data_IF_161652401882
#
_entry.id   IF_161652401882
#
_cell.length_a   1.000
_cell.length_b   1.000
_cell.length_c   1.000
_cell.angle_alpha   90.00
_cell.angle_beta   90.00
_cell.angle_gamma   90.00
#
_symmetry.space_group_name_H-M   'P 1'
#
loop_
_entity.id
_entity.type
_entity.pdbx_description
1 polymer ?
#
# COMPACT_ATOMS: atom_id res chain seq x y z
N UNK A 1 13.69 -9.99 16.45
CA UNK A 1 12.98 -9.15 17.40
C UNK A 1 11.93 -8.68 16.25
N UNK A 2 10.92 -8.88 15.58
CA UNK A 2 9.94 -8.50 14.92
C UNK A 2 9.19 -7.78 15.29
N UNK A 3 9.53 -6.48 15.06
CA UNK A 3 8.27 -5.33 15.82
C UNK A 3 7.43 -5.42 15.18
N UNK A 4 5.65 -5.60 15.77
CA UNK A 4 4.83 -5.40 15.29
C UNK A 4 3.81 -3.89 15.42
N UNK A 5 4.55 -3.60 14.90
CA UNK A 5 3.46 -1.76 14.57
C UNK A 5 2.25 -2.43 13.98
N UNK A 6 1.21 -1.62 14.79
CA UNK A 6 -0.17 -1.65 14.16
C UNK A 6 -0.70 -0.95 13.14
N UNK A 7 -1.42 -1.75 12.00
CA UNK A 7 -2.10 -1.20 10.96
C UNK A 7 -2.15 0.52 10.72
N UNK A 8 -2.71 0.68 12.14
CA UNK A 8 -2.98 2.21 12.03
C UNK A 8 -1.86 3.27 12.01
N UNK A 9 -1.00 3.18 12.45
CA UNK A 9 0.63 3.79 12.47
C UNK A 9 0.91 3.53 11.02
N UNK A 10 0.62 2.58 10.35
CA UNK A 10 1.58 2.22 9.37
C UNK A 10 0.88 2.91 8.37
N UNK A 11 -0.93 3.31 8.28
CA UNK A 11 -1.61 4.19 7.27
C UNK A 11 -1.21 5.83 7.67
N UNK A 12 -1.27 6.09 8.76
CA UNK A 12 -0.80 7.33 9.29
C UNK A 12 0.39 7.45 8.46
N UNK A 13 1.05 6.73 8.74
CA UNK A 13 2.60 7.15 7.92
C UNK A 13 2.79 6.90 6.79
N UNK A 14 2.18 6.48 5.83
CA UNK A 14 1.49 6.80 4.25
C UNK A 14 1.17 7.98 4.06
N UNK A 15 -0.14 8.40 4.96
CA UNK A 15 -0.56 9.69 4.95
C UNK A 15 0.40 10.71 5.08
N UNK A 16 1.10 10.60 5.83
CA UNK A 16 1.96 12.14 6.48
C UNK A 16 2.88 11.98 5.25
N UNK A 17 3.70 10.83 4.79
CA UNK A 17 4.86 10.97 3.58
C UNK A 17 4.49 11.47 2.19
N UNK A 18 2.73 10.78 2.00
CA UNK A 18 2.32 10.99 1.29
C UNK A 18 1.92 12.86 1.22
N UNK A 19 1.60 13.22 2.08
CA UNK A 19 1.43 14.48 2.24
C UNK A 19 2.55 15.51 2.25
N UNK A 20 3.46 15.30 2.37
CA UNK A 20 4.98 15.81 2.83
C UNK A 20 5.03 15.70 0.91
N UNK A 21 5.22 14.55 0.54
CA UNK A 21 6.01 14.05 -0.93
C UNK A 21 5.18 15.10 -1.96
N UNK A 22 3.77 15.12 -1.80
CA UNK A 22 3.20 16.09 -2.63
C UNK A 22 3.45 17.86 -2.46
N UNK A 23 3.58 18.22 -1.49
CA UNK A 23 4.20 19.86 -1.15
C UNK A 23 5.37 19.88 -1.74
N UNK A 24 5.48 20.33 -3.24
CA UNK A 24 6.95 20.83 -3.52
C UNK A 24 8.16 21.57 -2.32
N UNK A 25 9.16 21.16 -1.82
CA UNK A 25 10.09 21.55 -1.38
C UNK A 25 11.42 22.92 -2.50
N UNK A 26 10.74 24.11 -1.97
CA UNK A 26 11.51 25.27 -2.75
C UNK A 26 12.96 25.32 -1.87
N UNK A 27 13.36 24.76 -0.54
CA UNK A 27 14.77 25.42 -0.04
C UNK A 27 15.23 23.71 0.29
N UNK A 28 16.39 24.55 0.39
CA UNK A 28 17.76 22.99 1.02
C UNK A 28 17.30 22.55 2.65
N UNK A 29 16.72 23.43 2.96
CA UNK A 29 16.67 22.87 4.58
C UNK A 29 15.19 21.37 4.47
N UNK A 30 14.00 21.83 3.23
CA UNK A 30 12.77 21.02 3.40
C UNK A 30 13.24 20.17 2.28
N UNK A 31 14.39 19.89 1.65
CA UNK A 31 15.00 18.73 1.01
C UNK A 31 15.49 17.98 2.64
N UNK A 32 16.45 18.53 3.04
CA UNK A 32 16.91 17.65 4.22
C UNK A 32 16.04 17.12 4.91
N UNK A 33 14.29 17.96 5.10
CA UNK A 33 13.55 17.15 5.78
C UNK A 33 13.18 16.10 5.12
N UNK A 34 13.06 16.03 3.98
CA UNK A 34 12.11 14.78 3.09
C UNK A 34 13.38 14.07 3.06
N UNK A 35 14.32 13.85 3.21
CA UNK A 35 15.61 12.71 2.98
C UNK A 35 15.39 12.00 4.08
N UNK A 36 15.01 12.87 5.42
CA UNK A 36 15.25 12.55 6.84
C UNK A 36 13.99 11.28 7.40
N UNK A 37 12.61 11.92 6.48
CA UNK A 37 11.71 11.22 6.85
C UNK A 37 11.33 10.14 5.38
N UNK A 38 12.16 10.01 4.08
CA UNK A 38 12.21 8.79 3.51
C UNK A 38 12.83 7.90 3.90
N UNK A 39 14.31 7.86 5.05
CA UNK A 39 15.12 7.09 5.74
C UNK A 39 14.66 6.05 7.27
N UNK A 40 13.80 6.85 7.07
CA UNK A 40 12.17 6.30 8.87
C UNK A 40 11.95 5.09 7.94
N UNK A 41 11.08 5.25 7.16
CA UNK A 41 10.88 4.34 6.22
C UNK A 41 11.92 2.63 6.38
N UNK A 42 12.99 3.35 5.23
CA UNK A 42 14.07 2.19 5.01
C UNK A 42 14.65 1.90 6.13
N UNK A 43 14.72 2.67 7.54
CA UNK A 43 15.40 1.85 8.81
C UNK A 43 14.29 1.06 9.35
N UNK A 44 13.21 0.79 8.70
CA UNK A 44 11.79 0.02 9.52
C UNK A 44 11.87 -0.98 8.95
N UNK A 45 12.13 -1.51 7.18
CA UNK A 45 11.88 -2.34 6.73
C UNK A 45 13.70 -2.62 6.75
N UNK A 46 14.86 -2.38 7.40
CA UNK A 46 15.53 -3.04 7.63
C UNK A 46 15.66 -3.76 8.91
N UNK A 47 15.14 -3.44 9.72
CA UNK A 47 14.65 -4.06 11.02
C UNK A 47 13.72 -4.98 10.72
N UNK A 48 13.17 -5.04 10.04
CA UNK A 48 12.11 -6.32 9.47
C UNK A 48 12.51 -7.34 8.00
N UNK A 49 14.18 -6.90 8.52
CA UNK A 49 14.78 -7.97 8.10
C UNK A 49 14.33 -8.48 6.38
N UNK A 50 14.30 -7.21 5.85
CA UNK A 50 13.99 -7.21 4.45
C UNK A 50 15.03 -6.45 3.41
N UNK A 51 16.35 -6.96 3.81
CA UNK A 51 17.30 -6.45 3.56
C UNK A 51 17.53 -5.99 2.02
N UNK A 52 17.23 -7.22 1.25
CA UNK A 52 17.02 -6.98 -0.77
C UNK A 52 16.06 -6.17 -1.00
N UNK A 53 15.26 -5.80 -0.44
CA UNK A 53 14.57 -4.76 -1.00
C UNK A 53 14.87 -3.35 -0.26
N UNK A 54 15.37 -3.02 0.78
CA UNK A 54 16.23 -1.66 1.62
C UNK A 54 17.00 -1.39 0.65
N UNK A 55 17.69 -2.15 0.19
CA UNK A 55 19.31 -2.39 -0.43
C UNK A 55 18.72 -1.36 -2.00
N UNK A 56 17.93 -1.87 -2.56
CA UNK A 56 17.63 -2.23 -3.93
C UNK A 56 16.99 -0.64 -3.60
N UNK A 57 16.11 -0.26 -2.90
CA UNK A 57 15.27 1.23 -2.76
C UNK A 57 16.31 2.28 -2.48
N UNK A 58 17.20 1.67 -0.98
CA UNK A 58 18.44 2.86 -0.66
C UNK A 58 19.16 3.30 -2.21
N UNK A 59 19.97 2.25 -3.34
CA UNK A 59 20.52 2.78 -3.82
C UNK A 59 19.84 3.16 -4.89
N UNK A 60 18.52 2.83 -5.72
CA UNK A 60 18.05 3.50 -6.53
C UNK A 60 17.32 5.13 -5.87
N UNK A 61 17.08 5.56 -4.51
CA UNK A 61 17.52 6.39 -4.01
C UNK A 61 18.25 7.48 -4.04
N UNK A 62 18.89 7.08 -3.56
CA UNK A 62 20.40 7.78 -3.97
C UNK A 62 21.06 7.89 -5.09
N UNK A 63 20.71 7.54 -6.02
CA UNK A 63 21.53 7.51 -7.43
C UNK A 63 20.73 8.82 -8.05
N UNK A 64 18.99 8.33 -7.61
CA UNK A 64 18.24 10.01 -8.16
C UNK A 64 18.60 11.04 -7.52
N UNK A 65 18.96 10.93 -5.99
CA UNK A 65 19.39 12.11 -5.06
C UNK A 65 20.46 12.46 -5.69
N UNK A 66 21.85 11.63 -6.02
CA UNK A 66 23.08 12.45 -6.69
C UNK A 66 22.70 12.67 -7.97
N UNK A 67 22.04 12.31 -8.95
CA UNK A 67 21.67 12.51 -10.15
C UNK A 67 21.31 14.09 -9.97
N UNK A 68 20.16 14.35 -9.33
CA UNK A 68 19.10 15.41 -9.20
C UNK A 68 20.50 16.70 -8.87
N UNK A 69 20.91 16.12 -7.31
CA UNK A 69 22.05 17.27 -6.98
C UNK A 69 23.14 17.79 -8.19
N UNK A 70 23.84 16.76 -8.85
CA UNK A 70 24.97 16.89 -9.98
C UNK A 70 24.07 18.08 -10.79
N UNK A 71 22.96 17.39 -11.58
CA UNK A 71 22.49 18.14 -12.50
C UNK A 71 21.97 19.71 -12.08
N UNK A 72 21.57 19.71 -10.92
CA UNK A 72 21.13 20.96 -10.52
C UNK A 72 22.12 22.09 -10.48
N UNK A 73 23.15 21.60 -10.02
CA UNK A 73 24.49 22.09 -9.42
C UNK A 73 25.22 22.93 -11.03
N UNK A 74 25.16 21.71 -12.20
CA UNK A 74 25.86 22.63 -13.40
C UNK A 74 24.58 22.83 -13.97
N UNK A 75 25.47 24.10 -14.38
CA UNK A 75 24.55 24.59 -15.67
C UNK A 75 24.43 24.14 -16.80
N UNK A 76 23.70 23.49 -17.16
CA UNK A 76 23.61 22.26 -18.36
C UNK A 76 22.17 23.20 -19.06
N UNK A 77 22.07 24.00 -19.93
CA UNK A 77 21.23 24.49 -20.73
C UNK A 77 21.15 23.94 -22.11
N UNK A 78 20.67 22.75 -21.73
CA UNK A 78 20.19 21.62 -22.86
C UNK A 78 18.75 21.15 -22.99
N UNK A 79 17.99 20.80 -23.63
CA UNK A 79 16.76 20.56 -23.38
C UNK A 79 16.91 18.64 -22.69
N UNK A 80 18.07 18.32 -23.50
CA UNK A 80 18.48 16.57 -23.11
C UNK A 80 18.56 16.77 -21.16
N UNK A 81 19.19 17.88 -20.93
CA UNK A 81 19.34 17.97 -19.15
C UNK A 81 17.97 17.92 -18.72
N UNK A 82 17.22 18.87 -19.45
CA UNK A 82 15.94 19.59 -18.61
C UNK A 82 14.68 18.36 -18.32
N UNK A 83 15.20 17.33 -19.38
CA UNK A 83 14.24 15.97 -19.38
C UNK A 83 14.82 15.24 -18.28
N UNK A 84 16.25 14.99 -18.92
CA UNK A 84 16.66 13.96 -17.55
C UNK A 84 16.50 14.77 -16.27
N UNK A 85 16.21 15.99 -15.95
CA UNK A 85 16.72 16.56 -14.39
C UNK A 85 14.88 16.78 -13.87
N UNK A 86 13.83 16.68 -14.82
CA UNK A 86 12.77 16.60 -14.98
C UNK A 86 11.77 14.89 -14.03
N UNK A 87 12.29 14.06 -15.41
CA UNK A 87 11.88 12.47 -15.00
C UNK A 87 12.82 12.03 -13.72
N UNK A 88 14.13 12.65 -13.05
CA UNK A 88 14.58 12.19 -11.93
C UNK A 88 13.45 12.97 -10.65
N UNK A 89 13.13 14.22 -11.14
CA UNK A 89 12.86 14.86 -9.69
C UNK A 89 11.23 14.52 -9.61
N UNK A 90 10.88 13.80 -10.85
CA UNK A 90 9.39 12.64 -10.80
C UNK A 90 9.77 11.48 -9.74
N UNK A 91 10.84 10.94 -10.39
CA UNK A 91 11.04 9.91 -9.51
C UNK A 91 11.82 10.28 -7.33
N UNK A 92 12.60 10.95 -7.31
CA UNK A 92 12.72 11.05 -5.86
C UNK A 92 11.43 11.75 -5.66
N UNK A 93 10.54 12.29 -6.31
CA UNK A 93 8.95 13.10 -5.62
C UNK A 93 8.42 11.80 -5.20
N UNK A 94 8.02 10.36 -5.72
CA UNK A 94 6.72 9.45 -6.06
C UNK A 94 7.93 8.42 -5.45
N UNK A 95 8.88 8.12 -5.24
CA UNK A 95 9.70 6.82 -4.67
C UNK A 95 10.04 6.48 -3.28
N UNK A 96 9.69 7.82 -2.18
CA UNK A 96 9.71 7.84 -0.67
C UNK A 96 7.75 7.22 -0.42
N UNK A 97 6.90 7.74 -1.55
CA UNK A 97 5.56 6.98 -1.21
C UNK A 97 5.49 5.76 -1.40
N UNK A 98 5.91 5.39 -2.60
CA UNK A 98 6.03 4.19 -3.20
C UNK A 98 6.86 3.11 -2.14
N UNK A 99 7.79 3.49 -1.28
CA UNK A 99 8.68 2.38 -0.53
C UNK A 99 7.54 2.38 0.86
N UNK A 100 7.36 3.10 0.91
CA UNK A 100 6.05 3.47 2.55
C UNK A 100 4.96 2.48 2.32
N UNK A 101 4.54 2.59 0.55
CA UNK A 101 3.36 1.28 0.77
C UNK A 101 3.55 0.74 0.33
N UNK A 102 4.87 0.16 -0.11
CA UNK A 102 5.06 -1.42 -0.27
C UNK A 102 5.53 -2.10 0.73
N UNK A 103 5.97 -1.06 1.88
CA UNK A 103 6.36 -1.59 3.02
C UNK A 103 5.31 -1.82 4.29
N UNK A 104 4.16 -1.17 3.69
CA UNK A 104 2.82 -1.94 4.30
C UNK A 104 2.00 -2.54 4.55
N UNK A 105 2.48 -2.78 2.37
CA UNK A 105 1.36 -3.99 1.83
C UNK A 105 2.18 -5.48 2.33
N UNK A 106 3.38 -5.55 2.43
CA UNK A 106 3.90 -6.33 2.78
C UNK A 106 3.64 -7.30 4.36
N UNK A 107 3.62 -5.76 5.20
CA UNK A 107 4.13 -6.16 6.54
C UNK A 107 2.88 -5.84 7.51
N UNK A 108 1.47 -5.64 6.57
CA UNK A 108 0.37 -5.64 7.52
C UNK A 108 -0.61 -7.08 6.87
N UNK A 109 -0.81 -7.80 7.77
CA UNK A 109 -1.94 -8.64 7.48
C UNK A 109 -2.96 -8.40 7.06
N UNK A 110 -4.09 -8.93 5.67
CA UNK A 110 -5.03 -8.43 5.56
C UNK A 110 -6.13 -8.43 6.80
N UNK A 111 -6.51 -9.38 7.22
CA UNK A 111 -7.08 -9.28 8.37
C UNK A 111 -6.86 -8.29 9.79
N UNK A 112 -5.74 -7.30 9.90
CA UNK A 112 -5.16 -6.78 10.64
C UNK A 112 -5.43 -5.32 10.10
N UNK A 113 -5.72 -5.77 8.83
CA UNK A 113 -6.09 -4.13 8.34
C UNK A 113 -7.41 -3.89 8.72
N UNK A 114 -8.38 -5.27 8.10
CA UNK A 114 -9.66 -5.06 8.29
C UNK A 114 -10.56 -4.62 10.04
N UNK A 115 -9.82 -5.52 10.94
CA UNK A 115 -9.57 -5.71 12.35
C UNK A 115 -9.32 -3.55 12.84
N UNK A 116 -7.82 -2.85 12.00
CA UNK A 116 -7.71 -1.53 12.46
C UNK A 116 -9.08 -0.58 11.87
N UNK A 117 -9.63 -1.13 10.73
CA UNK A 117 -10.64 -0.10 10.27
C UNK A 117 -11.90 -0.35 11.27
N UNK A 118 -12.19 -1.15 11.79
CA UNK A 118 -13.38 -1.67 12.53
C UNK A 118 -13.22 -0.65 13.80
N UNK A 119 -12.20 -0.65 14.74
CA UNK A 119 -11.49 0.16 15.51
C UNK A 119 -11.35 1.38 14.83
N UNK A 120 -11.40 1.75 13.85
CA UNK A 120 -11.36 3.25 13.65
C UNK A 120 -12.76 4.39 13.43
N UNK A 121 -13.65 3.55 14.02
CA UNK A 121 -15.17 3.67 14.20
C UNK A 121 -15.55 3.94 12.35
N UNK A 122 -15.15 3.23 11.42
CA UNK A 122 -15.72 3.41 9.86
C UNK A 122 -16.96 2.55 10.01
N UNK A 123 -18.12 2.72 9.25
CA UNK A 123 -18.99 2.42 9.55
C UNK A 123 -19.03 0.70 8.84
N UNK A 124 -19.73 0.36 9.78
CA UNK A 124 -19.73 -1.80 9.67
C UNK A 124 -20.19 -2.13 8.58
N UNK A 125 -20.73 -1.92 7.65
CA UNK A 125 -21.33 -1.99 6.66
C UNK A 125 -20.16 -2.06 5.77
N UNK A 126 -19.41 -1.45 5.38
CA UNK A 126 -18.16 -1.24 4.78
C UNK A 126 -16.66 -2.29 5.30
N UNK A 127 -16.52 -2.44 6.41
CA UNK A 127 -15.60 -2.78 7.47
C UNK A 127 -15.85 -4.76 7.00
N UNK A 128 -17.23 -4.87 7.14
CA UNK A 128 -17.60 -5.91 6.82
C UNK A 128 -17.70 -6.60 5.42
N UNK A 129 -17.74 -5.54 4.30
CA UNK A 129 -17.91 -5.93 2.86
C UNK A 129 -16.62 -6.34 2.46
N UNK A 130 -15.62 -5.29 2.79
CA UNK A 130 -13.82 -5.63 2.96
C UNK A 130 -13.62 -6.98 3.43
N UNK A 131 -14.33 -6.91 4.60
CA UNK A 131 -13.69 -8.68 5.66
C UNK A 131 -14.15 -9.62 4.35
N UNK A 132 -15.26 -9.45 3.87
CA UNK A 132 -15.74 -10.93 2.76
C UNK A 132 -14.79 -10.79 1.91
N UNK A 133 -15.13 -9.51 0.51
CA UNK A 133 -14.14 -9.88 -0.21
C UNK A 133 -12.77 -10.16 -0.05
N UNK A 134 -12.12 -9.92 1.43
CA UNK A 134 -10.49 -10.21 1.55
C UNK A 134 -10.48 -11.54 1.90
N UNK A 135 -11.64 -12.27 2.13
CA UNK A 135 -11.57 -13.69 2.42
C UNK A 135 -11.90 -14.20 1.11
N UNK A 136 -12.76 -13.85 0.50
CA UNK A 136 -13.18 -14.14 -0.90
C UNK A 136 -12.48 -14.40 -2.12
N UNK A 137 -11.45 -13.12 -2.01
CA UNK A 137 -10.53 -13.32 -3.06
C UNK A 137 -9.44 -14.16 -3.44
N UNK A 138 -9.00 -15.19 -2.40
CA UNK A 138 -8.14 -16.00 -2.10
C UNK A 138 -8.97 -17.28 -3.05
N UNK A 139 -10.17 -17.48 -2.94
CA UNK A 139 -10.75 -18.54 -3.10
C UNK A 139 -11.05 -18.30 -4.30
N UNK A 140 -11.53 -16.94 -4.94
CA UNK A 140 -11.60 -16.74 -6.22
C UNK A 140 -10.48 -16.93 -7.18
N UNK A 141 -9.57 -16.72 -6.40
CA UNK A 141 -8.02 -17.11 -7.18
C UNK A 141 -7.64 -18.47 -7.67
N UNK A 142 -8.26 -19.01 -6.64
CA UNK A 142 -8.12 -20.32 -6.59
C UNK A 142 -9.15 -21.04 -7.83
N UNK A 143 -10.59 -20.55 -8.01
CA UNK A 143 -11.18 -20.88 -8.55
C UNK A 143 -11.04 -20.80 -10.26
N UNK A 144 -10.54 -19.35 -10.19
CA UNK A 144 -9.55 -19.07 -11.36
C UNK A 144 -8.54 -19.83 -11.79
N UNK A 145 -8.03 -20.56 -11.16
CA UNK A 145 -7.12 -21.17 -11.40
C UNK A 145 -7.59 -22.82 -11.71
N UNK A 146 -7.86 -22.94 -10.64
CA UNK A 146 -9.16 -24.49 -11.46
C UNK A 146 -9.94 -24.34 -12.51
N UNK A 147 -10.47 -23.54 -12.98
CA UNK A 147 -11.26 -23.35 -14.03
C UNK A 147 -10.37 -23.18 -15.53
N UNK A 148 -9.50 -22.16 -15.35
CA UNK A 148 -7.99 -22.20 -16.32
C UNK A 148 -7.12 -23.41 -16.34
N UNK A 149 -7.40 -24.14 -15.35
CA UNK A 149 -6.21 -25.51 -15.94
C UNK A 149 -7.60 -26.66 -16.25
N UNK A 150 -8.53 -26.40 -16.42
CA UNK A 150 -9.63 -27.37 -16.67
C UNK A 150 -9.79 -26.97 -17.88
N UNK A 151 -9.96 -25.82 -18.36
CA UNK A 151 -9.90 -25.11 -19.26
C UNK A 151 -8.52 -25.49 -20.75
N UNK A 152 -7.57 -25.48 -20.25
CA UNK A 152 -6.15 -26.06 -20.65
C UNK A 152 -6.33 -27.29 -21.05
N UNK A 153 -7.04 -28.13 -20.43
CA UNK A 153 -7.47 -30.06 -20.88
C UNK A 153 -7.77 -29.72 -21.93
N UNK A 154 -8.83 -28.99 -21.87
CA UNK A 154 -10.07 -28.77 -23.33
C UNK A 154 -9.10 -28.29 -24.50
N UNK A 155 -7.60 -28.00 -24.47
CA UNK A 155 -6.98 -27.61 -25.88
C UNK A 155 -7.18 -25.86 -25.64
N UNK A 156 -8.11 -25.36 -24.94
CA UNK A 156 -8.25 -23.92 -24.79
C UNK A 156 -6.86 -22.97 -23.96
N UNK A 157 -5.90 -22.95 -25.38
CA UNK A 157 -4.60 -22.41 -24.48
C UNK A 157 -5.21 -20.74 -24.39
N UNK A 158 -4.43 -19.69 -23.73
CA UNK A 158 -4.11 -18.73 -23.58
C UNK A 158 -3.12 -18.10 -24.54
N UNK A 159 -3.68 -17.66 -26.14
CA UNK A 159 -2.52 -17.62 -27.06
C UNK A 159 -3.26 -18.42 -28.20
N UNK A 160 -3.95 -19.03 -28.48
CA UNK A 160 -5.07 -19.72 -29.79
C UNK A 160 -5.59 -18.81 -30.38
N UNK A 161 -5.55 -17.45 -30.47
CA UNK A 161 -6.33 -16.39 -31.61
C UNK A 161 -7.97 -16.12 -30.80
N UNK A 162 -8.56 -16.89 -30.18
CA UNK A 162 -9.71 -17.04 -30.36
C UNK A 162 -10.66 -16.00 -28.76
N UNK A 163 -10.14 -14.93 -28.31
CA UNK A 163 -10.38 -13.68 -27.49
C UNK A 163 -11.60 -14.11 -26.71
N UNK A 164 -12.47 -14.28 -27.50
CA UNK A 164 -14.18 -14.33 -27.71
C UNK A 164 -14.44 -15.52 -26.87
N UNK A 165 -13.76 -16.85 -27.06
CA UNK A 165 -13.91 -17.92 -26.33
C UNK A 165 -13.69 -18.18 -25.55
N UNK A 166 -12.41 -17.08 -25.01
CA UNK A 166 -11.71 -17.12 -23.84
C UNK A 166 -13.04 -17.03 -22.58
N UNK A 167 -13.38 -15.43 -22.90
CA UNK A 167 -14.73 -14.75 -22.31
C UNK A 167 -15.72 -16.11 -21.98
N UNK A 168 -16.13 -16.96 -22.75
CA UNK A 168 -17.27 -17.34 -22.77
C UNK A 168 -17.21 -18.40 -21.68
N UNK A 169 -15.87 -19.19 -22.23
CA UNK A 169 -15.64 -20.15 -21.57
C UNK A 169 -14.50 -20.03 -20.21
N UNK A 170 -14.14 -18.65 -19.61
CA UNK A 170 -13.72 -18.92 -18.50
C UNK A 170 -14.36 -17.27 -17.67
N UNK A 171 -14.33 -16.91 -18.11
CA UNK A 171 -15.16 -15.51 -17.23
C UNK A 171 -16.58 -16.24 -17.05
N UNK A 172 -17.44 -16.64 -17.85
CA UNK A 172 -18.71 -17.17 -17.64
C UNK A 172 -19.21 -17.82 -16.11
N UNK A 173 -18.62 -19.15 -16.34
CA UNK A 173 -18.31 -20.07 -15.26
C UNK A 173 -17.40 -18.89 -13.82
N UNK A 174 -16.74 -18.30 -14.01
CA UNK A 174 -16.04 -18.22 -12.60
C UNK A 174 -17.20 -17.01 -12.52
N UNK A 175 -18.08 -16.15 -13.21
CA UNK A 175 -19.29 -15.34 -12.50
C UNK A 175 -20.24 -15.99 -11.98
N UNK A 176 -20.23 -17.22 -12.45
CA UNK A 176 -21.55 -17.77 -11.89
C UNK A 176 -20.90 -18.41 -10.26
N UNK A 177 -19.95 -19.03 -10.34
CA UNK A 177 -19.10 -19.71 -9.41
C UNK A 177 -19.09 -18.11 -8.36
N UNK A 178 -18.92 -17.56 -8.45
CA UNK A 178 -18.68 -15.82 -7.80
C UNK A 178 -20.62 -15.53 -7.38
N UNK A 179 -21.25 -15.70 -8.15
CA UNK A 179 -22.45 -15.19 -7.45
C UNK A 179 -23.40 -16.31 -6.33
N UNK A 180 -22.79 -17.70 -6.92
CA UNK A 180 -23.11 -19.24 -5.79
C UNK A 180 -22.67 -18.30 -4.65
N UNK A 181 -21.14 -18.42 -4.69
CA UNK A 181 -20.58 -18.45 -3.23
C UNK A 181 -20.25 -17.04 -2.91
N UNK A 182 -21.49 -15.72 -3.36
CA UNK A 182 -21.61 -14.81 -2.54
C UNK A 182 -23.37 -14.75 -1.88
N UNK A 183 -23.87 -15.30 -2.22
CA UNK A 183 -25.00 -15.96 -1.93
C UNK A 183 -25.01 -17.21 -0.83
N UNK A 184 -24.57 -18.17 -0.83
CA UNK A 184 -23.83 -18.99 0.40
C UNK A 184 -23.02 -18.30 1.56
N UNK A 185 -22.80 -17.50 0.81
CA UNK A 185 -21.60 -16.07 2.09
C UNK A 185 -22.95 -15.56 3.06
N UNK A 186 -23.76 -14.90 2.06
CA UNK A 186 -25.12 -14.07 2.54
C UNK A 186 -25.85 -14.73 3.65
N UNK A 187 -25.93 -15.94 3.25
CA UNK A 187 -27.06 -17.45 3.53
C UNK A 187 -26.47 -17.18 5.16
N UNK A 188 -24.99 -17.71 5.34
CA UNK A 188 -24.13 -17.93 6.22
C UNK A 188 -24.13 -16.81 6.97
N UNK A 189 -24.13 -15.44 6.60
CA UNK A 189 -23.61 -14.60 7.35
C UNK A 189 -25.35 -14.15 8.29
N UNK A 190 -26.65 -14.32 7.46
CA UNK A 190 -27.76 -13.72 7.97
C UNK A 190 -27.95 -14.85 9.05
N UNK A 191 -27.45 -16.12 9.15
CA UNK A 191 -28.01 -17.26 10.16
C UNK A 191 -27.08 -16.97 11.18
N UNK A 192 -25.87 -16.45 11.05
CA UNK A 192 -24.65 -16.48 11.94
C UNK A 192 -25.43 -14.80 13.04
N UNK A 193 -26.35 -14.15 12.49
CA UNK A 193 -26.79 -12.96 13.57
C UNK A 193 -26.29 -11.46 12.87
N UNK A 194 -25.71 -11.62 11.65
CA UNK A 194 -25.06 -10.64 10.75
C UNK A 194 -26.43 -9.22 10.77
N UNK A 195 -26.00 -8.30 11.43
CA UNK A 195 -27.35 -7.41 11.23
C UNK A 195 -28.27 -7.00 12.34
N UNK A 196 -27.97 -7.93 13.42
CA UNK A 196 -28.42 -8.15 15.06
C UNK A 196 -28.09 -6.56 15.98
N UNK A 197 -28.65 -6.59 16.88
CA UNK A 197 -28.74 -5.21 17.51
C UNK A 197 -27.45 -5.32 18.75
N UNK A 198 -26.83 -6.13 19.13
CA UNK A 198 -25.84 -6.36 19.59
C UNK A 198 -24.63 -5.61 19.24
N UNK A 199 -23.62 -4.92 19.85
CA UNK A 199 -22.25 -4.39 19.71
C UNK A 199 -21.72 -5.76 19.15
N UNK A 200 -21.12 -5.82 18.28
CA UNK A 200 -20.09 -6.46 17.69
C UNK A 200 -18.52 -6.35 18.22
N UNK A 201 -18.30 -7.51 19.03
CA UNK A 201 -16.53 -7.73 19.38
C UNK A 201 -15.68 -8.34 18.47
N UNK A 202 -14.92 -7.82 18.35
CA UNK A 202 -13.72 -8.02 16.92
C UNK A 202 -12.64 -9.18 18.25
N UNK A 203 -12.29 -10.38 17.25
CA UNK A 203 -11.33 -11.31 17.41
C UNK A 203 -9.70 -10.98 17.69
N UNK A 204 -9.84 -10.22 16.76
CA UNK A 204 -8.14 -9.33 16.95
C UNK A 204 -8.16 -8.67 17.61
N UNK A 205 -7.21 -8.77 18.87
CA UNK A 205 -6.52 -7.51 19.92
C UNK A 205 -5.09 -7.03 19.00
N UNK A 206 -5.65 -5.88 18.54
CA UNK A 206 -4.88 -5.00 18.12
C UNK A 206 -4.27 -4.49 19.42
N UNK A 207 -2.74 -3.85 19.94
CA UNK A 207 -2.48 -3.29 20.97
C UNK A 207 -1.37 -2.55 20.38
N UNK A 208 -1.94 -1.40 20.74
CA UNK A 208 -0.80 0.09 19.98
C UNK A 208 0.29 0.17 21.40
N UNK A 209 1.66 -0.32 20.93
CA UNK A 209 2.83 -0.31 21.79
C UNK A 209 3.05 0.84 21.62
N UNK A 210 3.75 1.25 22.53
CA UNK A 210 5.14 2.81 22.82
C UNK A 210 5.33 3.39 21.86
N UNK A 211 6.20 1.95 20.55
CA UNK A 211 6.89 2.73 19.90
C UNK A 211 5.70 3.19 18.76
N UNK A 212 4.51 2.86 18.72
CA UNK A 212 3.72 3.67 17.84
C UNK A 212 3.36 4.72 18.16
N UNK A 213 2.71 4.83 19.44
CA UNK A 213 2.69 6.67 19.86
C UNK A 213 4.13 7.09 19.55
N UNK A 214 5.19 6.53 19.91
CA UNK A 214 6.59 7.50 19.71
C UNK A 214 6.89 7.83 17.95
N UNK A 215 6.08 6.75 16.88
CA UNK A 215 6.61 7.20 15.40
C UNK A 215 5.73 8.20 15.07
N UNK A 216 4.42 7.77 15.45
CA UNK A 216 2.97 8.77 15.30
C UNK A 216 3.19 10.31 15.63
N UNK A 217 4.09 10.60 17.15
CA UNK A 217 4.71 11.58 17.57
C UNK A 217 5.52 12.46 16.49
N UNK A 218 6.99 11.65 16.14
CA UNK A 218 7.64 11.94 15.13
C UNK A 218 7.04 12.36 13.76
N UNK A 219 6.16 11.56 13.29
CA UNK A 219 5.99 11.62 12.06
C UNK A 219 5.10 13.20 12.31
N UNK A 220 3.98 13.31 13.00
CA UNK A 220 3.23 14.35 13.42
C UNK A 220 4.62 15.76 13.30
N UNK A 221 5.38 15.70 14.17
CA UNK A 221 6.40 16.56 14.07
C UNK A 221 6.70 17.26 13.11
N UNK A 222 7.63 16.37 12.18
CA UNK A 222 7.99 16.20 10.99
C UNK A 222 7.80 17.03 9.94
N UNK A 223 6.11 16.98 10.04
CA UNK A 223 4.83 17.38 9.19
C UNK A 223 4.61 18.82 9.82
N UNK A 224 4.84 19.13 11.05
CA UNK A 224 4.17 20.57 11.53
C UNK A 224 5.49 21.21 11.00
N UNK A 225 6.58 20.59 11.26
CA UNK A 225 8.54 21.75 11.08
C UNK A 225 7.75 21.50 9.37
N UNK A 226 8.00 20.99 8.53
CA UNK A 226 7.66 21.15 7.19
C UNK A 226 6.81 21.86 6.65
N UNK A 227 5.09 22.32 7.52
CA UNK A 227 4.47 23.43 7.16
C UNK A 227 4.90 24.50 7.73
N UNK A 228 5.48 24.69 9.29
CA UNK A 228 5.61 25.83 9.38
C UNK A 228 7.09 26.38 8.95
N UNK A 229 8.11 25.77 8.42
CA UNK A 229 8.66 26.16 7.72
C UNK A 229 8.61 26.72 5.60
N UNK A 230 7.24 26.30 5.92
CA UNK A 230 7.04 26.56 4.28
C UNK A 230 5.55 27.79 4.20
N UNK A 231 5.24 27.86 5.82
CA UNK A 231 4.74 29.32 5.61
C UNK A 231 4.70 30.26 6.32
N UNK A 232 5.61 30.09 7.35
CA UNK A 232 6.59 30.93 7.78
C UNK A 232 7.73 31.62 7.39
N UNK A 233 8.35 31.35 6.06
CA UNK A 233 8.79 32.07 5.07
C UNK A 233 8.76 32.36 3.88
#
# INVERSE_FOLDING_TARGET
MSLKLDPRTKLYMIFVVSAVVMMSATTPFLWAVRISMTMIPILLLIIEKHYAAAFRFLILYAAALIVSFRFLSENSKGFLSAFLVGYCSIIVQFMPAMITAWYVVRTTKIGEFVCAMQKMHIPDGITISLAVVMRFFPTIKEEYTAIRDAMKMRGIMLGGGDAAGIIEYRMIPLLFSCVNIGDELSAAAVTRGLGGKVKRTSVQVLKMSVADYLLMLLFTAALAVFVVFKYIK
#
